data_IF_515160423122
#
_entry.id   IF_515160423122
#
_cell.length_a   1.000
_cell.length_b   1.000
_cell.length_c   1.000
_cell.angle_alpha   90.00
_cell.angle_beta   90.00
_cell.angle_gamma   90.00
#
_symmetry.space_group_name_H-M   'P 1'
#
loop_
_entity.id
_entity.type
_entity.pdbx_description
1 polymer ?
#
# COMPACT_ATOMS: atom_id res chain seq x y z
N UNK A 1 -23.20 13.14 -68.14
CA UNK A 1 -23.91 13.87 -66.94
C UNK A 1 -23.83 12.65 -66.12
N UNK A 2 -23.01 12.74 -65.25
CA UNK A 2 -22.82 11.21 -64.38
C UNK A 2 -21.47 11.57 -63.84
N UNK A 3 -21.01 12.51 -62.10
CA UNK A 3 -19.67 12.57 -61.72
C UNK A 3 -19.23 11.55 -60.75
N UNK A 4 -18.21 11.13 -61.00
CA UNK A 4 -17.75 10.18 -59.97
C UNK A 4 -17.79 10.97 -58.82
N UNK A 5 -18.25 10.32 -57.92
CA UNK A 5 -18.00 10.55 -56.54
C UNK A 5 -16.89 9.78 -55.82
N UNK A 6 -15.91 10.73 -55.60
CA UNK A 6 -14.81 10.02 -54.78
C UNK A 6 -15.06 10.17 -53.67
N UNK A 7 -15.18 8.44 -52.76
CA UNK A 7 -15.45 8.15 -51.65
C UNK A 7 -14.17 8.44 -50.59
N UNK A 8 -14.31 8.88 -49.44
CA UNK A 8 -13.49 8.61 -48.43
C UNK A 8 -11.91 8.84 -48.28
N UNK A 9 -11.55 10.22 -48.31
CA UNK A 9 -10.02 10.77 -47.44
C UNK A 9 -10.43 9.72 -45.64
N UNK A 10 -10.18 8.90 -45.24
CA UNK A 10 -10.02 8.85 -44.02
C UNK A 10 -9.20 9.73 -43.58
N UNK A 11 -9.36 11.01 -42.59
CA UNK A 11 -8.18 11.51 -41.95
C UNK A 11 -6.99 10.78 -41.25
N UNK A 12 -6.28 11.06 -42.74
CA UNK A 12 -5.27 10.61 -41.52
C UNK A 12 -4.68 11.25 -40.66
N UNK A 13 -5.00 10.54 -39.16
CA UNK A 13 -4.47 11.30 -38.36
C UNK A 13 -3.42 11.82 -37.34
N UNK A 14 -3.26 13.12 -37.54
CA UNK A 14 -1.67 13.85 -37.44
C UNK A 14 -0.78 13.05 -36.45
N UNK A 15 0.56 12.92 -37.28
CA UNK A 15 1.69 12.33 -37.15
C UNK A 15 2.14 12.38 -35.41
N UNK A 16 1.84 13.72 -35.62
CA UNK A 16 1.73 14.57 -33.69
C UNK A 16 1.18 13.49 -33.12
N UNK A 17 -0.31 13.63 -33.01
CA UNK A 17 -0.90 12.97 -31.98
C UNK A 17 -0.54 11.32 -31.61
N UNK A 18 -0.47 10.45 -32.92
CA UNK A 18 0.24 9.22 -32.51
C UNK A 18 1.72 9.09 -31.91
N UNK A 19 2.43 10.55 -32.22
CA UNK A 19 4.03 10.34 -31.26
C UNK A 19 3.59 10.99 -29.50
N UNK A 20 2.83 11.60 -29.61
CA UNK A 20 1.74 12.13 -28.23
C UNK A 20 1.71 11.07 -27.14
N UNK A 21 0.56 10.20 -27.93
CA UNK A 21 -0.17 8.98 -27.62
C UNK A 21 0.97 8.14 -26.60
N UNK A 22 2.10 8.02 -28.12
CA UNK A 22 2.91 6.50 -27.85
C UNK A 22 3.86 7.02 -26.40
N UNK A 23 3.96 7.88 -26.60
CA UNK A 23 4.98 9.00 -25.27
C UNK A 23 3.92 8.46 -24.19
N UNK A 24 2.64 9.03 -24.07
CA UNK A 24 1.92 9.66 -22.79
C UNK A 24 2.18 7.51 -22.28
N UNK A 25 1.67 6.64 -23.57
CA UNK A 25 2.04 5.42 -22.81
C UNK A 25 3.14 5.01 -22.15
N UNK A 26 4.51 5.49 -22.82
CA UNK A 26 5.79 5.07 -22.18
C UNK A 26 6.33 5.61 -20.85
N UNK A 27 5.52 7.18 -20.51
CA UNK A 27 5.42 7.64 -19.64
C UNK A 27 4.72 7.46 -18.08
N UNK A 28 3.23 6.83 -18.43
CA UNK A 28 2.41 5.97 -18.02
C UNK A 28 3.26 4.62 -16.90
N UNK A 29 3.99 3.72 -18.01
CA UNK A 29 4.40 2.68 -17.92
C UNK A 29 6.04 2.75 -16.80
N UNK A 30 6.78 3.79 -17.26
CA UNK A 30 7.66 4.08 -16.20
C UNK A 30 7.02 4.58 -14.77
N UNK A 31 6.41 5.30 -14.49
CA UNK A 31 5.65 6.02 -13.39
C UNK A 31 4.95 4.79 -12.78
N UNK A 32 4.35 4.04 -13.05
CA UNK A 32 3.79 2.99 -12.50
C UNK A 32 5.11 1.62 -11.79
N UNK A 33 6.28 1.55 -13.01
CA UNK A 33 7.50 0.94 -12.31
C UNK A 33 8.06 1.42 -11.36
N UNK A 34 8.05 2.81 -11.35
CA UNK A 34 8.73 3.56 -10.45
C UNK A 34 8.32 3.67 -9.00
N UNK A 35 7.12 3.57 -8.91
CA UNK A 35 5.92 3.58 -7.88
C UNK A 35 6.05 2.21 -7.00
N UNK A 36 5.89 0.77 -7.88
CA UNK A 36 5.79 -0.19 -7.43
C UNK A 36 7.35 -0.52 -7.20
N UNK A 37 8.21 0.26 -7.71
CA UNK A 37 9.23 -0.36 -6.95
C UNK A 37 9.74 0.34 -5.69
N UNK A 38 9.56 1.36 -5.61
CA UNK A 38 9.60 2.37 -4.34
C UNK A 38 8.39 1.29 -3.30
N UNK A 39 7.50 1.13 -3.72
CA UNK A 39 6.27 0.25 -2.32
C UNK A 39 7.17 -1.19 -2.36
N UNK A 40 7.56 -1.84 -3.34
CA UNK A 40 8.63 -3.17 -3.28
C UNK A 40 9.46 -3.00 -2.36
N UNK A 41 10.45 -1.50 -2.04
CA UNK A 41 11.50 -1.40 -1.41
C UNK A 41 10.86 -1.15 -0.13
N UNK A 42 10.37 -0.57 0.06
CA UNK A 42 9.37 -0.50 1.59
C UNK A 42 8.98 -1.36 2.26
N UNK A 43 8.41 -2.23 1.33
CA UNK A 43 7.32 -3.55 1.79
C UNK A 43 9.31 -4.50 2.50
N UNK A 44 10.01 -4.62 1.16
CA UNK A 44 11.06 -5.28 1.96
C UNK A 44 11.93 -4.01 3.24
N UNK A 45 12.43 -3.46 3.16
CA UNK A 45 13.11 -2.64 4.58
C UNK A 45 11.70 -3.10 5.73
N UNK A 46 10.67 -3.00 5.47
CA UNK A 46 9.79 -3.63 7.19
C UNK A 46 9.84 -4.45 7.33
N UNK A 47 10.30 -5.86 6.08
CA UNK A 47 9.94 -7.30 6.24
C UNK A 47 10.63 -7.81 7.82
N UNK A 48 11.80 -7.35 7.94
CA UNK A 48 12.88 -7.60 9.41
C UNK A 48 11.88 -7.55 10.51
N UNK A 49 11.12 -6.89 10.59
CA UNK A 49 11.06 -5.91 11.85
C UNK A 49 9.22 -6.80 12.03
N UNK A 50 8.43 -6.78 10.99
CA UNK A 50 7.44 -7.72 10.96
C UNK A 50 7.73 -9.09 11.33
N UNK A 51 9.10 -9.64 10.60
CA UNK A 51 9.83 -11.03 10.92
C UNK A 51 10.13 -11.61 12.01
N UNK A 52 9.97 -10.48 13.21
CA UNK A 52 10.50 -10.49 14.54
C UNK A 52 9.57 -10.95 15.45
N UNK A 53 8.14 -9.68 14.59
CA UNK A 53 6.78 -10.24 15.98
C UNK A 53 6.17 -11.16 15.54
N UNK A 54 6.28 -12.22 13.91
CA UNK A 54 5.71 -13.04 14.19
C UNK A 54 5.95 -13.49 12.13
N UNK A 55 6.79 -14.13 11.98
CA UNK A 55 7.50 -15.00 10.87
C UNK A 55 6.31 -15.00 9.69
N UNK A 56 5.32 -14.86 9.59
CA UNK A 56 3.87 -15.04 8.42
C UNK A 56 4.48 -13.63 8.04
N UNK A 57 4.14 -12.56 8.85
CA UNK A 57 4.11 -11.20 8.38
C UNK A 57 4.98 -10.78 7.36
N UNK A 58 6.37 -11.24 8.11
CA UNK A 58 7.69 -10.88 7.56
C UNK A 58 7.66 -12.11 6.07
N UNK A 59 7.57 -12.82 5.83
CA UNK A 59 7.45 -13.81 4.40
C UNK A 59 6.31 -12.65 3.61
N UNK A 60 5.15 -12.72 3.80
CA UNK A 60 4.52 -12.03 3.65
C UNK A 60 4.77 -10.58 2.73
N UNK A 61 5.93 -10.14 3.91
CA UNK A 61 6.14 -8.63 2.70
C UNK A 61 7.42 -8.88 2.27
N UNK A 62 8.13 -10.03 2.52
CA UNK A 62 9.33 -10.40 1.73
C UNK A 62 8.50 -11.07 -0.08
N UNK A 63 7.33 -11.85 0.18
CA UNK A 63 6.89 -11.95 -1.08
C UNK A 63 5.99 -10.89 -1.84
N UNK A 64 5.18 -10.14 -1.07
CA UNK A 64 4.88 -9.23 -1.34
C UNK A 64 5.74 -8.13 -2.45
N UNK A 65 6.80 -7.31 -1.38
CA UNK A 65 7.96 -6.79 -1.87
C UNK A 65 9.25 -7.08 -3.67
N UNK A 66 9.27 -8.39 -3.50
CA UNK A 66 9.54 -8.87 -4.40
C UNK A 66 8.06 -9.19 -5.51
N UNK A 67 7.82 -9.51 -5.53
CA UNK A 67 6.28 -9.20 -6.52
C UNK A 67 6.60 -7.52 -7.16
N UNK A 68 6.17 -7.22 -6.57
CA UNK A 68 6.02 -5.52 -6.42
C UNK A 68 7.13 -5.04 -7.66
N UNK A 69 8.68 -5.80 -7.46
CA UNK A 69 9.91 -5.16 -8.44
C UNK A 69 9.98 -5.93 -9.45
N UNK A 70 9.59 -7.37 -9.39
CA UNK A 70 9.47 -8.42 -10.20
C UNK A 70 7.90 -7.83 -11.31
N UNK A 71 7.65 -7.15 -10.89
CA UNK A 71 5.84 -6.55 -11.50
C UNK A 71 6.65 -5.35 -12.14
N UNK A 72 7.38 -4.83 -11.57
CA UNK A 72 8.00 -3.22 -12.24
C UNK A 72 8.72 -3.50 -13.55
N UNK A 73 9.51 -4.41 -13.80
CA UNK A 73 10.42 -4.74 -15.20
C UNK A 73 9.01 -5.75 -16.49
N UNK A 74 8.42 -6.38 -15.59
CA UNK A 74 7.27 -6.67 -16.33
C UNK A 74 6.50 -5.70 -16.99
N UNK A 75 6.22 -4.88 -16.22
CA UNK A 75 5.10 -3.95 -17.28
C UNK A 75 5.67 -3.12 -17.75
N UNK A 76 7.35 -2.73 -17.91
CA UNK A 76 7.68 -2.11 -18.99
C UNK A 76 8.14 -3.03 -20.03
N UNK A 77 8.25 -4.36 -20.04
CA UNK A 77 8.41 -5.51 -20.92
C UNK A 77 7.47 -5.36 -22.07
N UNK A 78 5.99 -5.65 -21.04
CA UNK A 78 4.96 -6.25 -22.14
C UNK A 78 3.55 -5.42 -20.78
N UNK A 79 2.65 -4.79 -21.80
CA UNK A 79 1.36 -4.76 -21.24
C UNK A 79 0.11 -5.51 -21.66
N UNK A 80 -0.79 -6.35 -20.55
CA UNK A 80 -1.70 -7.21 -20.99
C UNK A 80 -2.66 -7.15 -19.90
N UNK A 81 -4.02 -7.34 -20.27
CA UNK A 81 -5.25 -7.14 -19.26
C UNK A 81 -5.07 -7.88 -18.29
N UNK A 82 -4.67 -9.16 -17.81
CA UNK A 82 -4.36 -10.29 -16.70
C UNK A 82 -2.90 -9.33 -16.10
N UNK A 83 -2.00 -9.07 -16.27
CA UNK A 83 -1.37 -8.22 -15.91
C UNK A 83 -1.27 -6.61 -15.24
N UNK A 84 -2.21 -6.35 -15.64
CA UNK A 84 -2.82 -4.89 -15.12
C UNK A 84 -3.86 -5.49 -14.13
N UNK A 85 -4.60 -6.31 -14.22
CA UNK A 85 -5.56 -6.53 -13.38
C UNK A 85 -4.69 -7.48 -11.95
N UNK A 86 -3.77 -8.17 -12.24
CA UNK A 86 -2.88 -8.69 -11.24
C UNK A 86 -2.50 -8.18 -10.55
N UNK A 87 -2.01 -6.63 -11.09
CA UNK A 87 -0.92 -5.41 -10.71
C UNK A 87 -2.11 -4.76 -9.94
N UNK A 88 -3.16 -4.21 -9.82
CA UNK A 88 -4.93 -3.63 -9.40
C UNK A 88 -5.22 -4.52 -8.38
N UNK A 89 -5.24 -5.81 -8.01
CA UNK A 89 -6.11 -7.02 -7.39
C UNK A 89 -4.89 -7.33 -6.19
N UNK A 90 -3.66 -6.79 -6.40
CA UNK A 90 -2.29 -7.09 -5.72
C UNK A 90 -2.20 -6.01 -4.56
N UNK A 91 -1.90 -4.83 -5.25
CA UNK A 91 -1.67 -4.07 -4.32
C UNK A 91 -3.36 -3.08 -4.25
N UNK A 92 -4.44 -3.46 -4.43
CA UNK A 92 -5.65 -3.17 -3.07
C UNK A 92 -5.59 -3.80 -2.26
N UNK A 93 -5.77 -5.38 -2.35
CA UNK A 93 -5.64 -6.08 -1.42
C UNK A 93 -4.64 -5.73 -0.11
N UNK A 94 -3.34 -5.17 -0.16
CA UNK A 94 -2.71 -4.50 0.48
C UNK A 94 -3.20 -3.52 0.96
N UNK A 95 -3.36 -2.32 0.28
CA UNK A 95 -4.13 -1.47 0.77
C UNK A 95 -5.42 -1.57 1.70
N UNK A 96 -6.20 -2.73 1.49
CA UNK A 96 -7.69 -3.06 2.16
C UNK A 96 -7.18 -3.49 3.54
N UNK A 97 -6.15 -4.42 3.66
CA UNK A 97 -5.16 -5.63 4.55
C UNK A 97 -4.91 -4.19 5.82
N UNK A 98 -4.23 -3.00 4.96
CA UNK A 98 -3.90 -1.91 5.65
C UNK A 98 -4.70 -0.85 6.06
N UNK A 99 -5.52 -0.83 5.72
CA UNK A 99 -7.32 -0.15 6.31
C UNK A 99 -7.52 -0.65 7.33
N UNK A 100 -7.93 -2.25 7.23
CA UNK A 100 -8.18 -3.06 8.29
C UNK A 100 -7.92 -3.31 9.49
N UNK A 101 -6.49 -3.33 9.64
CA UNK A 101 -5.69 -3.01 10.89
C UNK A 101 -5.47 -1.88 11.32
N UNK A 102 -6.33 -0.69 10.78
CA UNK A 102 -5.82 0.72 11.23
C UNK A 102 -7.27 0.70 11.53
N UNK A 103 -8.21 -0.01 11.32
CA UNK A 103 -9.95 0.04 11.43
C UNK A 103 -10.25 -0.64 13.02
N UNK A 104 -10.10 -1.98 13.08
CA UNK A 104 -10.33 -3.15 13.44
C UNK A 104 -9.17 -3.06 14.20
N UNK A 105 -7.80 -3.45 14.46
CA UNK A 105 -6.83 -3.65 14.85
C UNK A 105 -6.37 -4.45 14.50
N UNK A 106 -5.08 -5.89 14.67
CA UNK A 106 -4.38 -6.84 14.20
C UNK A 106 -5.60 -7.87 14.31
N UNK A 107 -6.37 -8.40 13.36
CA UNK A 107 -7.25 -9.52 14.05
C UNK A 107 -6.91 -10.81 13.61
N UNK A 108 -5.54 -11.16 14.11
CA UNK A 108 -5.01 -12.21 14.34
C UNK A 108 -3.72 -12.78 14.72
N UNK A 109 -3.69 -12.44 15.99
CA UNK A 109 -2.50 -13.26 17.30
C UNK A 109 -1.83 -12.49 17.72
N UNK A 110 -1.06 -11.24 17.78
CA UNK A 110 -0.06 -10.68 17.58
C UNK A 110 0.21 -10.49 19.05
N UNK A 111 -0.62 -10.82 20.05
CA UNK A 111 -0.67 -10.90 21.43
C UNK A 111 -0.43 -12.41 22.01
N UNK A 112 0.60 -12.89 21.27
CA UNK A 112 1.05 -14.57 21.48
C UNK A 112 2.51 -14.25 21.62
N UNK A 113 2.99 -13.59 22.46
CA UNK A 113 4.53 -13.73 21.96
C UNK A 113 4.73 -14.97 23.62
N UNK A 114 4.18 -15.17 24.27
CA UNK A 114 3.88 -16.11 25.54
C UNK A 114 3.85 -17.52 24.98
N UNK A 115 5.25 -18.13 25.36
CA UNK A 115 5.11 -19.84 25.22
C UNK A 115 5.07 -20.15 26.45
N UNK A 116 3.75 -20.28 26.68
CA UNK A 116 3.12 -20.61 27.68
C UNK A 116 1.50 -20.57 27.81
N UNK A 117 0.89 -21.19 27.13
CA UNK A 117 -0.50 -21.66 27.39
C UNK A 117 -0.53 -22.95 28.17
N UNK A 118 -0.10 -23.14 28.85
CA UNK A 118 0.08 -24.30 29.95
C UNK A 118 0.69 -23.65 31.44
N UNK A 119 -0.36 -23.43 31.96
CA UNK A 119 0.06 -22.91 33.51
C UNK A 119 -1.01 -22.46 34.44
N UNK A 120 -1.51 -23.42 34.97
CA UNK A 120 -2.50 -23.09 36.09
C UNK A 120 -1.93 -22.39 37.13
N UNK A 121 -2.95 -21.52 37.76
CA UNK A 121 -3.19 -20.77 38.98
C UNK A 121 -2.34 -20.25 39.70
N UNK A 122 -1.76 -19.47 39.80
CA UNK A 122 -1.89 -19.05 41.78
C UNK A 122 -1.46 -17.39 42.32
N UNK A 123 -2.55 -17.07 42.55
CA UNK A 123 -2.34 -15.46 43.61
C UNK A 123 -1.33 -15.67 44.17
N UNK A 124 -0.60 -14.48 44.52
CA UNK A 124 0.49 -13.99 45.27
C UNK A 124 0.46 -12.86 45.83
N UNK A 125 -0.18 -12.16 46.59
CA UNK A 125 -0.54 -11.08 47.45
C UNK A 125 1.40 -10.69 47.89
N UNK A 126 1.47 -8.96 47.93
CA UNK A 126 2.14 -8.34 49.07
C UNK A 126 3.21 -8.03 48.76
N UNK A 127 3.13 -6.67 48.67
CA UNK A 127 4.25 -5.91 50.00
C UNK A 127 4.72 -4.31 49.06
N UNK A 128 4.80 -3.38 49.99
CA UNK A 128 4.90 -2.04 49.84
C UNK A 128 6.69 -2.29 50.32
N UNK A 129 7.63 -1.32 49.30
CA UNK A 129 8.79 -1.25 49.93
C UNK A 129 9.32 0.66 49.56
N UNK A 130 9.20 0.80 50.72
CA UNK A 130 9.65 2.69 50.44
C UNK A 130 11.21 2.97 50.44
N UNK A 131 11.69 4.13 49.93
CA UNK A 131 13.03 4.18 49.49
C UNK A 131 13.09 5.57 48.90
N UNK A 132 13.49 6.67 49.32
CA UNK A 132 13.67 7.79 49.34
C UNK A 132 15.33 8.14 48.68
N UNK A 133 15.34 9.29 47.90
CA UNK A 133 16.39 10.16 47.27
C UNK A 133 16.27 10.95 46.28
N UNK A 134 16.42 11.83 46.67
CA UNK A 134 16.19 13.44 45.98
C UNK A 134 17.81 13.34 44.92
N UNK A 135 17.49 14.17 44.04
CA UNK A 135 18.74 14.52 42.96
C UNK A 135 18.22 15.52 41.93
N UNK A 136 18.32 16.80 41.66
CA UNK A 136 18.37 18.40 41.28
C UNK A 136 19.83 17.79 40.00
N UNK A 137 19.13 17.29 39.24
CA UNK A 137 20.17 17.25 37.93
C UNK A 137 19.68 17.91 36.55
N UNK A 138 20.05 19.27 36.61
CA UNK A 138 19.32 20.52 35.60
C UNK A 138 20.78 19.94 34.44
N UNK A 139 20.77 18.96 33.78
CA UNK A 139 21.41 19.01 32.58
C UNK A 139 20.55 19.50 31.55
N UNK A 140 21.15 20.01 30.52
CA UNK A 140 20.56 20.63 29.20
C UNK A 140 20.26 19.93 28.55
N UNK A 141 18.63 19.53 28.06
CA UNK A 141 18.27 19.27 26.96
C UNK A 141 18.68 19.02 25.50
N UNK A 142 19.38 18.06 25.60
CA UNK A 142 20.00 17.46 23.61
C UNK A 142 19.47 15.82 23.70
N UNK A 143 18.87 15.26 24.70
CA UNK A 143 18.08 13.80 24.78
C UNK A 143 16.86 13.99 24.03
N UNK A 144 16.21 15.12 24.60
CA UNK A 144 14.90 15.23 24.04
C UNK A 144 14.58 15.48 22.59
N UNK A 145 14.98 16.24 21.93
CA UNK A 145 15.02 16.80 20.58
C UNK A 145 15.18 15.52 19.32
N UNK A 146 15.60 14.24 20.01
CA UNK A 146 16.40 13.63 19.41
C UNK A 146 15.09 12.84 19.45
N UNK A 147 14.45 12.45 20.61
CA UNK A 147 12.71 11.77 20.81
C UNK A 147 11.73 12.68 20.49
N UNK A 148 11.49 13.96 20.17
CA UNK A 148 10.58 14.98 19.21
C UNK A 148 10.60 13.98 17.56
N UNK A 149 11.77 13.88 16.85
CA UNK A 149 11.85 13.32 15.83
C UNK A 149 10.80 11.69 15.49
N UNK A 150 10.97 11.02 16.79
CA UNK A 150 10.49 9.35 16.33
C UNK A 150 9.56 9.64 16.67
N UNK A 151 8.96 10.96 17.50
CA UNK A 151 6.77 10.68 17.87
C UNK A 151 6.38 11.35 16.50
N UNK A 152 7.19 11.85 15.14
CA UNK A 152 6.40 12.35 14.38
C UNK A 152 6.17 11.30 13.32
N UNK A 153 7.11 9.94 13.48
CA UNK A 153 6.79 9.04 12.87
C UNK A 153 5.68 8.23 12.77
N UNK A 154 4.82 9.17 14.15
CA UNK A 154 3.37 8.33 14.60
C UNK A 154 2.11 7.73 13.95
N UNK A 155 2.45 8.53 12.62
CA UNK A 155 2.14 7.91 11.48
C UNK A 155 3.43 7.16 10.72
N UNK A 156 3.41 5.62 10.65
CA UNK A 156 4.62 5.24 9.97
C UNK A 156 4.59 5.95 8.60
N UNK A 157 5.74 6.55 8.38
CA UNK A 157 5.85 7.16 7.43
C UNK A 157 6.64 6.29 6.17
N UNK A 158 7.12 5.15 6.25
CA UNK A 158 7.21 3.95 5.64
C UNK A 158 5.35 3.46 5.17
N UNK A 159 4.35 3.27 5.72
CA UNK A 159 3.05 2.72 5.87
C UNK A 159 2.56 4.20 4.84
N UNK A 160 2.52 5.38 4.51
CA UNK A 160 1.91 6.95 3.78
C UNK A 160 2.37 6.36 2.77
N UNK A 161 3.96 6.36 2.63
CA UNK A 161 4.67 6.28 1.30
C UNK A 161 4.44 4.86 0.38
N UNK A 162 4.39 3.73 1.47
CA UNK A 162 4.06 2.63 0.36
C UNK A 162 2.31 2.53 0.14
N UNK A 163 1.51 2.91 0.99
CA UNK A 163 0.30 3.52 0.40
C UNK A 163 -0.46 4.13 -0.37
N UNK A 164 0.36 5.38 -0.54
CA UNK A 164 0.07 6.16 -1.71
C UNK A 164 1.14 5.65 -2.58
N UNK A 165 2.13 4.94 -3.10
CA UNK A 165 2.73 4.20 -3.98
C UNK A 165 2.18 2.83 -4.61
N UNK A 166 1.15 2.62 -3.88
CA UNK A 166 0.24 1.38 -4.06
C UNK A 166 -0.85 2.31 -4.71
N UNK A 167 -1.68 2.62 -3.97
CA UNK A 167 -2.39 4.02 -4.60
C UNK A 167 -2.54 4.31 -6.19
N UNK A 168 -1.43 4.74 -6.24
CA UNK A 168 -0.66 5.39 -7.48
C UNK A 168 -0.50 4.58 -8.74
N UNK A 169 0.24 3.28 -7.85
CA UNK A 169 0.07 1.97 -9.19
C UNK A 169 -1.16 1.84 -9.45
N UNK A 170 -1.93 1.75 -8.55
CA UNK A 170 -3.91 1.29 -9.27
C UNK A 170 -4.43 2.31 -9.83
N UNK A 171 -4.22 3.61 -9.67
CA UNK A 171 -4.71 4.34 -10.25
C UNK A 171 -4.20 4.13 -11.86
N UNK A 172 -2.99 4.79 -12.07
CA UNK A 172 -2.11 4.31 -13.39
C UNK A 172 -2.26 3.24 -14.08
N UNK A 173 -2.42 1.92 -13.15
CA UNK A 173 -2.75 0.88 -13.96
C UNK A 173 -4.44 0.46 -15.24
N UNK A 174 -5.06 1.18 -13.63
CA UNK A 174 -6.90 1.50 -14.35
C UNK A 174 -6.51 2.20 -15.59
N UNK A 175 -5.87 3.62 -16.15
CA UNK A 175 -5.61 4.21 -17.17
C UNK A 175 -5.16 3.28 -18.39
N UNK A 176 -4.72 1.91 -18.23
CA UNK A 176 -4.14 0.96 -19.30
C UNK A 176 -5.52 0.17 -19.66
N UNK A 177 -6.68 -0.07 -18.70
CA UNK A 177 -7.76 -0.84 -19.11
C UNK A 177 -8.60 -0.57 -20.11
N UNK A 178 -9.14 -1.55 -20.84
CA UNK A 178 -9.99 -1.08 -21.93
C UNK A 178 -11.18 -0.10 -21.54
N UNK A 179 -11.85 0.74 -22.10
CA UNK A 179 -12.84 1.50 -21.65
C UNK A 179 -14.08 0.58 -20.88
N UNK A 180 -14.74 -0.78 -21.39
CA UNK A 180 -15.49 -1.29 -20.70
C UNK A 180 -14.88 -1.91 -19.47
N UNK A 181 -14.21 -2.09 -19.43
CA UNK A 181 -13.24 -2.73 -18.52
C UNK A 181 -12.59 -1.77 -17.31
N UNK A 182 -12.25 -0.39 -17.90
CA UNK A 182 -12.00 0.49 -16.93
C UNK A 182 -13.14 0.94 -15.97
N UNK A 183 -14.55 1.18 -16.71
CA UNK A 183 -15.57 1.92 -16.43
C UNK A 183 -16.36 0.39 -14.99
N UNK A 184 -15.84 -0.76 -15.16
CA UNK A 184 -15.89 -1.82 -14.59
C UNK A 184 -15.54 -1.51 -13.30
N UNK A 185 -13.77 -1.79 -13.30
CA UNK A 185 -13.32 -1.65 -12.87
C UNK A 185 -12.93 -0.06 -11.74
N UNK A 186 -13.46 0.89 -12.16
CA UNK A 186 -13.50 2.18 -11.28
C UNK A 186 -14.93 1.79 -10.00
N UNK A 187 -15.85 1.28 -10.96
CA UNK A 187 -17.20 0.95 -10.21
C UNK A 187 -17.20 0.72 -9.20
N UNK A 188 -16.10 -0.79 -9.44
CA UNK A 188 -15.46 -1.92 -8.37
C UNK A 188 -15.25 -1.13 -7.19
N UNK A 189 -13.87 -0.30 -7.78
CA UNK A 189 -13.54 0.50 -6.76
C UNK A 189 -13.85 1.66 -5.92
N UNK A 190 -15.20 2.26 -6.72
CA UNK A 190 -16.22 3.59 -5.53
C UNK A 190 -16.89 2.45 -5.07
N UNK A 191 -17.44 1.66 -5.41
CA UNK A 191 -17.88 0.23 -4.34
C UNK A 191 -17.61 -0.10 -3.12
N UNK A 192 -16.10 -0.67 -3.41
CA UNK A 192 -15.63 -0.79 -2.11
C UNK A 192 -15.27 0.33 -1.39
N UNK A 193 -14.62 1.72 -2.11
CA UNK A 193 -14.83 2.89 -0.57
C UNK A 193 -15.75 3.24 -0.50
N UNK A 194 -17.04 3.22 -1.00
CA UNK A 194 -18.27 3.28 -0.68
C UNK A 194 -18.69 2.57 0.86
N UNK A 195 -18.56 1.01 0.54
CA UNK A 195 -18.43 0.09 1.39
C UNK A 195 -17.89 0.04 2.59
N UNK A 196 -16.35 0.29 2.62
CA UNK A 196 -15.48 0.75 3.74
C UNK A 196 -15.94 2.08 4.45
N UNK A 197 -16.27 2.94 3.41
CA UNK A 197 -16.61 3.93 4.07
C UNK A 197 -18.47 4.24 5.28
N UNK A 198 -19.20 3.02 4.54
CA UNK A 198 -20.49 3.03 5.40
C UNK A 198 -19.97 2.25 6.45
N UNK A 199 -19.40 1.17 6.60
CA UNK A 199 -18.85 0.36 7.63
C UNK A 199 -18.49 1.04 8.67
N UNK A 200 -17.60 2.27 8.15
CA UNK A 200 -17.17 3.31 9.26
C UNK A 200 -18.09 4.30 9.89
N UNK A 201 -18.79 4.47 8.98
CA UNK A 201 -20.09 5.27 9.79
C UNK A 201 -21.22 4.85 10.36
N UNK A 202 -20.76 3.41 10.28
CA UNK A 202 -22.02 2.52 11.51
C UNK A 202 -21.64 2.68 12.53
N UNK A 203 -20.59 2.77 13.02
CA UNK A 203 -20.24 2.77 14.05
C UNK A 203 -19.80 1.26 14.64
N UNK A 204 -19.80 0.13 14.00
CA UNK A 204 -19.88 -1.18 14.51
C UNK A 204 -18.48 -1.33 14.91
N UNK A 205 -17.51 -0.57 14.50
CA UNK A 205 -15.82 -0.44 15.72
C UNK A 205 -15.97 0.56 16.06
N UNK A 206 -16.83 1.24 16.80
CA UNK A 206 -16.40 2.60 17.07
C UNK A 206 -16.67 2.17 19.63
#
# INVERSE_FOLDING_TARGET
MAMTSVTGVEASEPAAARVGSARAGTWTRWSIALASTLAGAIHLGVAPAYYREWWVFGVFFIVLGLFQVGFAEVILRRVSVPLVVVGITTNLMVVLIYLMTRTVGIPLGASRGSPAAGGSGVEGSGVEGSGHGGGHGQGPMLGQRISDGERVEAVGLPDLAATSSELLVVCLLATLLPGRERKVAVNVLLGVALLLWGVRLSGVFS
#
